data_IF_337012275379
#
_entry.id   IF_337012275379
#
_cell.length_a   1.000
_cell.length_b   1.000
_cell.length_c   1.000
_cell.angle_alpha   90.00
_cell.angle_beta   90.00
_cell.angle_gamma   90.00
#
_symmetry.space_group_name_H-M   'P 1'
#
loop_
_entity.id
_entity.type
_entity.pdbx_description
1 polymer ?
#
# COMPACT_ATOMS: atom_id res chain seq x y z
N UNK A 1 -15.71 -21.11 42.10
CA UNK A 1 -15.45 -19.95 41.31
C UNK A 1 -14.91 -20.02 40.01
N UNK A 2 -15.98 -19.90 38.73
CA UNK A 2 -15.59 -20.44 37.38
C UNK A 2 -14.48 -19.79 36.87
N UNK A 3 -13.24 -20.09 36.71
CA UNK A 3 -12.65 -18.50 36.10
C UNK A 3 -13.06 -18.31 34.74
N UNK A 4 -13.00 -16.77 34.72
CA UNK A 4 -13.27 -15.99 33.62
C UNK A 4 -12.76 -16.36 32.29
N UNK A 5 -13.22 -17.33 31.78
CA UNK A 5 -12.87 -17.93 30.16
C UNK A 5 -12.67 -16.77 29.16
N UNK A 6 -13.70 -15.87 29.45
CA UNK A 6 -13.69 -15.12 28.58
C UNK A 6 -12.19 -14.12 28.76
N UNK A 7 -11.80 -14.06 29.98
CA UNK A 7 -10.88 -12.97 29.90
C UNK A 7 -9.60 -13.59 29.26
N UNK A 8 -9.80 -15.12 29.35
CA UNK A 8 -8.56 -16.15 28.75
C UNK A 8 -8.61 -16.04 26.58
N UNK A 9 -9.84 -15.79 27.01
CA UNK A 9 -10.26 -15.50 24.81
C UNK A 9 -9.90 -14.03 24.54
N UNK A 10 -10.15 -13.32 25.59
CA UNK A 10 -10.01 -11.61 24.96
C UNK A 10 -7.97 -11.55 25.20
N UNK A 11 -7.18 -12.45 25.97
CA UNK A 11 -6.14 -11.88 26.19
C UNK A 11 -5.81 -12.93 25.00
N UNK A 12 -5.99 -13.67 24.31
CA UNK A 12 -5.52 -14.79 23.01
C UNK A 12 -5.63 -13.52 22.27
N UNK A 13 -6.80 -12.83 21.70
CA UNK A 13 -7.46 -12.14 20.81
C UNK A 13 -6.68 -11.18 20.57
N UNK A 14 -6.34 -10.40 21.91
CA UNK A 14 -5.23 -9.29 21.67
C UNK A 14 -3.50 -9.78 21.50
N UNK A 15 -3.51 -11.22 21.97
CA UNK A 15 -2.17 -11.46 21.80
C UNK A 15 -1.67 -11.74 20.12
N UNK A 16 -2.66 -12.55 19.24
CA UNK A 16 -2.68 -12.71 18.20
C UNK A 16 -3.01 -11.46 17.00
N UNK A 17 -3.87 -10.59 17.96
CA UNK A 17 -3.58 -9.30 16.67
C UNK A 17 -2.21 -8.20 17.23
N UNK A 18 -1.72 -8.20 18.19
CA UNK A 18 -0.69 -7.75 18.71
C UNK A 18 0.36 -8.60 17.30
N UNK A 19 0.73 -10.01 17.61
CA UNK A 19 1.73 -10.88 16.76
C UNK A 19 1.53 -10.16 15.31
N UNK A 20 0.09 -10.19 14.57
CA UNK A 20 -0.06 -9.93 13.71
C UNK A 20 0.48 -8.51 13.49
N UNK A 21 0.30 -7.66 13.86
CA UNK A 21 0.54 -6.34 13.62
C UNK A 21 2.55 -6.41 13.98
N UNK A 22 2.62 -7.02 14.69
CA UNK A 22 3.98 -6.92 14.94
C UNK A 22 4.58 -7.75 13.44
N UNK A 23 4.43 -9.17 13.18
CA UNK A 23 5.21 -9.29 12.15
C UNK A 23 5.11 -8.99 10.85
N UNK A 24 3.64 -7.54 10.44
CA UNK A 24 3.76 -7.34 9.68
C UNK A 24 4.48 -5.64 9.38
N UNK A 25 5.11 -5.14 10.72
CA UNK A 25 5.95 -4.20 10.72
C UNK A 25 7.21 -4.32 10.62
N UNK A 26 7.36 -6.11 11.39
CA UNK A 26 9.14 -6.45 10.79
C UNK A 26 9.33 -6.99 9.14
N UNK A 27 7.95 -6.89 8.10
CA UNK A 27 7.73 -7.14 7.34
C UNK A 27 8.53 -6.39 6.54
N UNK A 28 8.23 -5.05 7.09
CA UNK A 28 8.89 -4.11 6.30
C UNK A 28 9.73 -3.49 6.36
N UNK A 29 10.56 -3.79 5.68
CA UNK A 29 11.90 -3.69 4.80
C UNK A 29 12.01 -2.29 4.16
N UNK A 30 13.12 -1.69 4.95
CA UNK A 30 12.80 0.05 4.31
C UNK A 30 14.07 -0.23 2.87
N UNK A 31 13.02 -0.50 2.09
CA UNK A 31 13.51 -0.59 0.48
C UNK A 31 13.23 0.98 0.07
N UNK A 32 14.04 1.87 -0.71
CA UNK A 32 14.03 2.60 -1.18
C UNK A 32 12.54 2.98 -2.50
N UNK A 33 11.84 2.62 -1.75
CA UNK A 33 10.89 2.63 -2.84
C UNK A 33 10.39 4.20 -3.36
N UNK A 34 9.52 4.37 -4.41
CA UNK A 34 9.36 5.11 -5.05
C UNK A 34 7.73 5.88 -4.37
N UNK A 35 8.00 7.37 -4.47
CA UNK A 35 7.08 8.50 -3.88
C UNK A 35 5.61 7.68 -3.91
N UNK A 36 4.83 7.89 -2.71
CA UNK A 36 3.06 7.93 -3.30
C UNK A 36 2.29 7.93 -1.97
N UNK A 37 0.80 8.25 -2.16
CA UNK A 37 0.19 7.94 -1.26
C UNK A 37 -0.02 6.95 -0.67
N UNK A 38 -0.53 7.22 1.03
CA UNK A 38 -0.64 6.30 1.94
C UNK A 38 -1.84 5.17 1.30
N UNK A 39 -1.63 3.55 1.13
CA UNK A 39 -3.11 3.38 1.02
C UNK A 39 -3.72 2.66 2.12
N UNK A 40 -4.97 2.24 1.62
CA UNK A 40 -6.05 1.65 2.78
C UNK A 40 -5.88 0.50 2.96
N UNK A 41 -6.00 -0.12 3.89
CA UNK A 41 -6.30 -1.42 3.96
C UNK A 41 -7.02 -2.04 3.22
N UNK A 42 -6.56 -2.76 2.32
CA UNK A 42 -7.90 -3.97 1.80
C UNK A 42 -7.47 -3.40 0.49
N UNK A 43 -8.52 -1.88 0.31
CA UNK A 43 -8.47 -1.41 -1.05
C UNK A 43 -7.30 -0.59 -1.73
N UNK A 44 -6.40 -0.12 -0.66
CA UNK A 44 -5.10 0.38 -1.49
C UNK A 44 -5.45 1.61 -1.62
N UNK A 45 -5.29 2.46 -2.65
CA UNK A 45 -5.46 3.44 -3.47
C UNK A 45 -6.69 3.82 -4.17
N UNK A 46 -6.85 3.24 -4.86
CA UNK A 46 -8.25 2.89 -5.49
C UNK A 46 -9.72 4.13 -5.17
N UNK A 47 -9.54 4.26 -3.84
CA UNK A 47 -10.45 5.66 -3.66
C UNK A 47 -9.77 7.17 -4.26
N UNK A 48 -8.52 7.03 -4.59
CA UNK A 48 -8.03 8.30 -5.60
C UNK A 48 -7.76 8.33 -7.09
N UNK A 49 -8.38 6.72 -7.74
CA UNK A 49 -9.09 6.71 -8.82
C UNK A 49 -10.63 7.27 -9.16
N UNK A 50 -10.55 8.08 -10.21
CA UNK A 50 -11.61 8.56 -10.15
C UNK A 50 -12.59 7.68 -11.68
N UNK A 51 -13.69 8.26 -12.23
CA UNK A 51 -13.83 7.66 -13.70
C UNK A 51 -13.07 7.55 -14.68
N UNK A 52 -12.00 8.64 -14.91
CA UNK A 52 -11.50 8.56 -15.63
C UNK A 52 -9.46 8.44 -15.15
N UNK A 53 -9.05 7.04 -15.16
CA UNK A 53 -7.94 6.95 -14.05
C UNK A 53 -7.41 7.38 -14.73
N UNK A 54 -6.75 7.47 -15.84
CA UNK A 54 -5.46 8.26 -16.56
C UNK A 54 -5.51 9.87 -16.35
N UNK A 55 -6.51 10.84 -16.18
CA UNK A 55 -6.76 11.74 -15.19
C UNK A 55 -5.75 12.01 -13.78
N UNK A 56 -6.73 10.73 -12.80
CA UNK A 56 -6.46 10.97 -11.55
C UNK A 56 -5.02 10.28 -11.62
N UNK A 57 -4.62 9.67 -12.47
CA UNK A 57 -2.86 9.21 -12.21
C UNK A 57 -2.12 10.35 -12.65
N UNK A 58 -2.53 10.98 -13.70
CA UNK A 58 -1.85 12.16 -14.09
C UNK A 58 -1.76 13.12 -12.88
N UNK A 59 -2.89 13.52 -12.58
CA UNK A 59 -3.01 14.32 -11.16
C UNK A 59 -2.24 14.73 -9.77
N UNK A 60 -2.26 12.70 -9.60
CA UNK A 60 -1.24 12.14 -8.68
C UNK A 60 0.28 12.50 -9.45
N UNK A 61 0.87 11.87 -10.47
CA UNK A 61 1.93 12.54 -10.91
C UNK A 61 2.86 13.95 -10.63
N UNK A 62 1.46 14.78 -10.92
CA UNK A 62 1.94 16.16 -10.47
C UNK A 62 2.22 16.39 -8.82
N UNK A 63 1.68 15.16 -7.70
CA UNK A 63 2.44 15.81 -7.05
C UNK A 63 3.65 14.52 -6.46
N UNK A 64 3.67 13.99 -6.95
CA UNK A 64 4.32 13.01 -6.25
C UNK A 64 5.53 12.53 -6.53
N UNK A 65 5.63 13.06 -8.29
CA UNK A 65 6.66 13.37 -9.10
C UNK A 65 6.28 12.00 -10.47
N UNK A 66 7.57 11.89 -11.45
CA UNK A 66 7.24 11.35 -12.61
C UNK A 66 7.77 9.75 -12.17
N UNK A 67 8.00 8.97 -11.38
CA UNK A 67 7.91 7.66 -10.58
C UNK A 67 7.30 8.17 -9.49
N UNK A 68 6.12 7.08 -9.33
CA UNK A 68 5.56 6.94 -7.52
C UNK A 68 4.86 5.56 -8.00
N UNK A 69 4.32 4.93 -6.45
CA UNK A 69 4.20 3.93 -5.72
C UNK A 69 2.72 4.24 -5.61
N UNK A 70 1.94 2.86 -6.16
CA UNK A 70 0.18 3.43 -5.64
C UNK A 70 0.53 1.75 -5.31
N UNK A 71 -0.99 1.24 -4.48
CA UNK A 71 -1.51 -0.11 -4.22
C UNK A 71 -2.86 0.02 -5.07
N UNK A 72 -3.33 -1.20 -5.74
CA UNK A 72 -4.91 -1.04 -6.30
C UNK A 72 -5.12 -2.12 -5.49
N UNK A 73 -5.98 -2.44 -4.46
CA UNK A 73 -6.54 -3.42 -3.18
C UNK A 73 -4.80 -3.79 -2.43
N UNK A 74 -4.40 -5.03 -2.95
CA UNK A 74 -3.56 -5.66 -1.95
C UNK A 74 -2.33 -5.34 -2.85
N UNK A 75 -2.40 -5.46 -4.37
CA UNK A 75 -1.46 -5.00 -5.43
C UNK A 75 -0.67 -4.07 -4.93
N UNK A 76 0.70 -3.72 -5.40
CA UNK A 76 1.72 -2.71 -5.15
C UNK A 76 1.66 -2.52 -6.91
N UNK A 77 1.85 -1.45 -7.09
CA UNK A 77 1.66 -0.87 -8.46
C UNK A 77 2.77 0.26 -8.45
N UNK A 78 3.77 0.08 -9.36
CA UNK A 78 4.52 1.60 -9.98
C UNK A 78 4.09 2.23 -10.97
N UNK A 79 4.12 3.58 -11.24
CA UNK A 79 3.15 4.50 -12.52
C UNK A 79 4.61 5.24 -12.88
N UNK A 80 5.09 5.49 -14.23
CA UNK A 80 6.04 5.98 -14.80
C UNK A 80 4.92 7.41 -15.72
N UNK A 81 5.26 8.55 -15.41
CA UNK A 81 4.51 9.52 -16.04
C UNK A 81 5.63 10.56 -16.76
N UNK A 82 6.22 10.03 -16.90
CA UNK A 82 7.04 10.78 -17.94
C UNK A 82 7.58 9.88 -19.06
N UNK A 83 8.43 10.64 -20.30
CA UNK A 83 8.95 9.87 -21.51
C UNK A 83 10.13 9.08 -21.06
N UNK A 84 11.20 9.33 -20.11
CA UNK A 84 12.11 8.79 -19.71
C UNK A 84 11.84 7.67 -19.26
N UNK A 85 10.17 7.65 -17.87
CA UNK A 85 10.13 6.51 -17.39
C UNK A 85 9.65 5.40 -18.23
N UNK A 86 8.84 5.45 -19.22
CA UNK A 86 8.50 4.87 -20.49
C UNK A 86 9.17 4.28 -21.20
N UNK A 87 10.51 4.69 -21.84
CA UNK A 87 11.44 4.62 -22.23
C UNK A 87 12.48 3.12 -20.92
N UNK A 88 11.96 3.58 -19.89
CA UNK A 88 13.20 2.26 -18.84
C UNK A 88 12.29 0.99 -18.79
N UNK A 89 10.11 1.45 -18.59
CA UNK A 89 9.73 0.24 -18.49
C UNK A 89 9.60 -0.16 -19.60
N UNK A 90 9.26 0.40 -20.71
CA UNK A 90 9.27 -0.52 -22.05
C UNK A 90 10.41 -1.11 -22.89
N UNK A 91 11.17 -1.09 -22.39
CA UNK A 91 13.34 -1.19 -23.01
C UNK A 91 13.26 -1.22 -24.61
N UNK A 92 12.34 0.66 -24.66
CA UNK A 92 12.30 0.76 -25.95
C UNK A 92 13.29 0.59 -27.23
N UNK A 93 14.47 1.06 -26.49
CA UNK A 93 15.80 0.74 -27.12
C UNK A 93 17.18 0.33 -25.69
#
# INVERSE_FOLDING_TARGET
MESPTWAAYALAWLATLALLLLSSHLRRRKLNLPPGPKPWPIIGNLNLIGSLPHRSIHALSQKYGPIMQLRFGSFPVVVGSSVDMAKAFLKTY
#
